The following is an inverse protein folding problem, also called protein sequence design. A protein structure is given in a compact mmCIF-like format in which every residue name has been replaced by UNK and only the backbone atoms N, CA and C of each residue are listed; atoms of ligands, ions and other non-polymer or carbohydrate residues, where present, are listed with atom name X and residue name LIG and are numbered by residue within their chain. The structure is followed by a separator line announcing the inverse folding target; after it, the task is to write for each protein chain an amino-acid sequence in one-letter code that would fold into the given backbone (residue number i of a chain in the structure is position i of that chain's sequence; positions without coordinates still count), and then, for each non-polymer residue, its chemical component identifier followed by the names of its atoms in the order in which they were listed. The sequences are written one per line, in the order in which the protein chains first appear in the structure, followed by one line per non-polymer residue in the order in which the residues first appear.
data_IF_456708257885
#
_entry.id   IF_456708257885
#
_cell.length_a   1.000
_cell.length_b   1.000
_cell.length_c   1.000
_cell.angle_alpha   90.00
_cell.angle_beta   90.00
_cell.angle_gamma   90.00
#
_symmetry.space_group_name_H-M   'P 1'
#
loop_
_entity.id
_entity.type
_entity.pdbx_description
1 polymer ?
#
# COMPACT_ATOMS: atom_id res chain seq x y z
N UNK A 1 -15.46 9.47 -5.03
CA UNK A 1 -15.33 11.16 -4.83
C UNK A 1 -14.24 11.67 -3.77
N UNK A 2 -13.25 12.25 -4.54
CA UNK A 2 -11.66 12.43 -3.92
C UNK A 2 -11.53 13.46 -2.84
N UNK A 3 -12.51 13.91 -2.63
CA UNK A 3 -12.47 14.62 -1.36
C UNK A 3 -12.93 14.72 -0.56
N UNK A 4 -14.26 13.29 -0.68
CA UNK A 4 -14.89 12.62 0.66
C UNK A 4 -13.61 11.45 1.27
N UNK A 5 -13.10 10.99 0.29
CA UNK A 5 -11.96 9.95 0.69
C UNK A 5 -10.97 10.52 1.20
N UNK A 6 -10.34 11.50 1.20
CA UNK A 6 -10.04 12.23 1.41
C UNK A 6 -10.08 12.55 2.78
N UNK A 7 -10.90 13.31 3.08
CA UNK A 7 -11.43 13.82 4.51
C UNK A 7 -12.02 12.56 5.71
N UNK A 8 -11.97 11.30 4.83
CA UNK A 8 -12.18 10.19 6.00
C UNK A 8 -10.68 9.66 5.78
N UNK A 9 -9.76 9.35 5.39
CA UNK A 9 -8.20 9.19 5.54
C UNK A 9 -7.95 9.84 6.48
N UNK A 10 -8.04 11.02 6.31
CA UNK A 10 -7.40 12.18 7.43
C UNK A 10 -7.73 12.48 8.68
N UNK A 11 -9.62 12.15 8.57
CA UNK A 11 -10.14 11.80 9.62
C UNK A 11 -10.29 11.16 10.67
N UNK A 12 -9.51 9.47 10.13
CA UNK A 12 -9.31 7.77 10.59
C UNK A 12 -7.61 8.12 10.95
N UNK A 13 -7.37 8.82 10.36
CA UNK A 13 -5.58 9.00 10.63
C UNK A 13 -5.90 9.60 11.70
N UNK A 14 -6.56 10.95 12.33
CA UNK A 14 -6.15 11.68 13.91
C UNK A 14 -6.86 11.13 14.38
N UNK A 15 -8.11 10.49 14.13
CA UNK A 15 -9.28 10.08 15.30
C UNK A 15 -8.38 8.45 15.58
N UNK A 16 -7.18 7.96 15.38
CA UNK A 16 -6.87 6.96 15.95
C UNK A 16 -5.83 7.29 16.64
N UNK A 17 -5.29 8.36 16.20
CA UNK A 17 -4.15 9.24 17.26
C UNK A 17 -4.63 9.12 18.63
N UNK A 18 -5.73 10.02 18.61
CA UNK A 18 -6.88 10.29 19.43
C UNK A 18 -7.26 9.51 20.79
N UNK A 19 -6.98 8.18 20.09
CA UNK A 19 -7.82 6.97 20.67
C UNK A 19 -8.93 6.37 20.39
N UNK A 20 -9.55 6.33 19.24
CA UNK A 20 -10.46 6.01 17.96
C UNK A 20 -10.16 4.28 17.99
N UNK A 21 -10.69 3.36 18.94
CA UNK A 21 -10.24 2.01 18.63
C UNK A 21 -10.86 1.09 17.48
N UNK A 22 -12.19 1.93 17.52
CA UNK A 22 -13.39 1.36 16.28
C UNK A 22 -13.97 1.85 15.33
N UNK A 23 -14.44 1.87 14.18
CA UNK A 23 -15.25 2.69 12.99
C UNK A 23 -16.00 1.77 12.39
N UNK A 24 -16.64 1.66 11.73
CA UNK A 24 -17.02 1.04 10.38
C UNK A 24 -17.08 2.24 9.24
N UNK A 25 -16.17 1.55 8.29
CA UNK A 25 -15.81 2.31 6.94
C UNK A 25 -16.08 1.53 5.67
N UNK A 26 -15.98 1.85 4.96
CA UNK A 26 -16.02 1.17 3.43
C UNK A 26 -14.12 1.62 3.09
N UNK A 27 -13.41 0.16 3.54
CA UNK A 27 -12.38 0.19 2.67
C UNK A 27 -11.71 0.35 1.78
N UNK A 28 -13.11 -0.22 0.40
CA UNK A 28 -12.33 0.28 -1.00
C UNK A 28 -12.36 1.47 -1.58
N UNK A 29 -12.92 2.51 -0.69
CA UNK A 29 -13.02 4.05 -0.33
C UNK A 29 -11.83 5.16 0.36
N UNK A 30 -11.09 4.46 0.65
CA UNK A 30 -9.88 4.91 1.53
C UNK A 30 -8.41 5.17 1.49
N UNK A 31 -8.24 6.35 0.70
CA UNK A 31 -6.92 6.59 -0.53
C UNK A 31 -5.70 6.30 1.17
N UNK A 32 -4.68 6.27 0.90
CA UNK A 32 -3.07 5.93 1.86
C UNK A 32 -3.29 7.45 2.29
N UNK A 33 -3.20 7.89 3.49
CA UNK A 33 -2.88 8.78 3.68
C UNK A 33 -1.85 9.77 3.19
N UNK A 34 -0.69 9.03 2.86
CA UNK A 34 0.73 10.14 2.24
C UNK A 34 0.22 10.35 0.97
N UNK A 35 -0.80 9.45 0.03
CA UNK A 35 -1.18 9.87 -1.18
C UNK A 35 -2.04 11.15 -1.66
N UNK A 36 -2.43 11.75 -0.40
CA UNK A 36 -3.52 12.95 -0.30
C UNK A 36 -2.47 13.82 -0.51
N UNK A 37 -2.82 14.76 -2.28
CA UNK A 37 -2.47 15.49 -2.50
C UNK A 37 -2.30 16.54 -1.18
N UNK A 38 -0.96 17.34 -1.02
CA UNK A 38 -0.91 18.26 -0.05
C UNK A 38 -1.49 19.18 0.07
N UNK A 39 -1.99 19.91 -1.19
CA UNK A 39 -2.95 21.05 -1.24
C UNK A 39 -4.63 20.74 -0.83
N UNK A 40 -4.78 19.42 -0.83
CA UNK A 40 -6.28 19.16 -0.83
C UNK A 40 -5.94 18.73 0.81
N UNK A 41 -5.37 17.81 1.24
CA UNK A 41 -4.72 17.63 2.64
C UNK A 41 -5.08 18.42 3.63
N UNK A 42 -4.14 20.14 3.37
CA UNK A 42 -4.35 21.54 4.09
C UNK A 42 -5.48 21.39 4.42
N UNK A 43 -6.09 21.87 3.34
CA UNK A 43 -7.68 22.04 3.28
C UNK A 43 -8.31 21.25 3.57
N UNK A 44 -8.13 20.08 3.77
CA UNK A 44 -9.19 18.54 4.56
C UNK A 44 -8.84 18.83 6.05
N UNK A 45 -7.48 19.33 6.37
CA UNK A 45 -7.52 19.40 7.97
C UNK A 45 -7.99 20.99 8.24
N UNK A 46 -7.41 22.02 7.91
CA UNK A 46 -8.71 23.05 8.23
C UNK A 46 -9.88 23.19 8.63
N UNK A 47 -10.55 22.07 8.18
CA UNK A 47 -12.36 22.10 8.54
C UNK A 47 -12.17 20.91 9.55
N UNK A 48 -11.22 19.84 9.37
CA UNK A 48 -11.37 18.87 10.55
C UNK A 48 -11.14 19.83 12.06
N UNK A 49 -9.89 20.50 11.90
CA UNK A 49 -9.40 21.41 13.20
C UNK A 49 -10.09 22.23 13.42
N UNK A 50 -10.91 23.36 12.72
CA UNK A 50 -11.68 24.20 12.57
C UNK A 50 -10.30 25.37 12.57
N UNK A 51 -9.28 25.30 11.91
CA UNK A 51 -7.93 25.81 12.29
C UNK A 51 -8.54 27.43 11.81
N UNK A 52 -9.32 27.91 10.96
CA UNK A 52 -9.31 28.76 10.63
C UNK A 52 -10.76 29.29 10.21
N UNK A 53 -11.23 30.48 10.01
CA UNK A 53 -12.84 30.84 10.21
C UNK A 53 -13.23 30.17 8.67
N UNK A 54 -11.95 30.83 7.66
CA UNK A 54 -12.73 30.83 6.25
C UNK A 54 -12.46 29.45 5.42
N UNK A 55 -11.99 27.93 6.28
CA UNK A 55 -12.02 27.09 5.72
C UNK A 55 -12.97 26.10 5.25
N UNK A 56 -14.45 26.57 5.70
CA UNK A 56 -15.37 26.07 4.68
C UNK A 56 -15.67 26.66 3.03
N UNK A 57 -15.49 28.11 3.42
CA UNK A 57 -15.52 28.80 1.52
C UNK A 57 -14.41 27.98 1.30
N UNK A 58 -12.95 28.23 1.05
CA UNK A 58 -12.14 27.67 0.77
C UNK A 58 -11.89 26.32 0.07
N UNK A 59 -12.56 25.55 0.84
CA UNK A 59 -12.92 23.87 0.78
C UNK A 59 -14.07 24.34 -0.22
N UNK A 60 -14.90 24.62 -0.14
CA UNK A 60 -16.21 25.02 -1.26
C UNK A 60 -15.72 25.43 -3.03
N UNK A 61 -14.89 26.27 -2.48
CA UNK A 61 -14.04 26.77 -3.68
C UNK A 61 -13.37 26.23 -4.81
N UNK A 62 -12.06 25.40 -3.76
CA UNK A 62 -11.43 24.22 -4.17
C UNK A 62 -12.04 22.83 -4.78
N UNK A 63 -13.06 22.68 -4.31
CA UNK A 63 -14.16 21.43 -4.77
C UNK A 63 -14.69 21.50 -5.88
N UNK A 64 -14.88 22.72 -6.24
CA UNK A 64 -15.65 23.36 -7.13
C UNK A 64 -14.55 23.23 -8.82
N UNK A 65 -13.76 23.29 -8.30
CA UNK A 65 -11.96 23.72 -9.00
C UNK A 65 -11.83 21.88 -9.22
N UNK A 66 -12.17 21.08 -8.62
CA UNK A 66 -11.96 19.66 -8.33
C UNK A 66 -13.42 18.77 -9.17
N UNK A 67 -14.50 19.42 -9.31
CA UNK A 67 -15.53 19.00 -9.60
C UNK A 67 -15.32 18.65 -11.53
N UNK A 68 -14.71 18.58 -11.94
CA UNK A 68 -14.45 18.80 -13.64
C UNK A 68 -14.58 17.24 -13.88
N UNK A 69 -15.26 17.33 -14.92
CA UNK A 69 -16.12 15.58 -15.25
C UNK A 69 -15.18 14.79 -14.86
N UNK A 70 -15.48 13.80 -14.68
CA UNK A 70 -15.31 12.30 -13.32
C UNK A 70 -13.62 11.96 -14.48
N UNK A 71 -12.77 12.57 -14.16
CA UNK A 71 -11.44 12.02 -14.55
C UNK A 71 -11.66 10.87 -14.61
N UNK A 72 -11.85 9.87 -16.27
CA UNK A 72 -11.29 8.76 -16.24
C UNK A 72 -10.29 8.33 -15.19
N UNK A 73 -10.69 7.18 -14.74
CA UNK A 73 -9.06 7.01 -14.34
C UNK A 73 -7.95 6.68 -15.22
N UNK A 74 -7.19 7.47 -15.63
CA UNK A 74 -5.89 7.48 -16.04
C UNK A 74 -5.39 6.65 -15.63
N UNK A 75 -4.97 5.26 -15.35
CA UNK A 75 -4.48 4.47 -14.63
C UNK A 75 -3.04 5.27 -14.36
N UNK A 76 -2.61 6.11 -13.82
CA UNK A 76 -1.35 6.79 -13.53
C UNK A 76 -0.48 5.32 -13.67
N UNK A 77 0.55 5.41 -14.69
CA UNK A 77 1.39 3.99 -15.19
C UNK A 77 2.64 4.52 -14.81
N UNK A 78 3.12 5.56 -14.45
CA UNK A 78 4.36 6.61 -14.23
C UNK A 78 5.37 5.89 -13.47
N UNK A 79 4.69 5.06 -12.35
CA UNK A 79 5.43 4.30 -11.49
C UNK A 79 5.97 2.92 -11.92
N UNK A 80 5.78 2.83 -13.18
CA UNK A 80 6.11 1.49 -13.82
C UNK A 80 7.52 1.85 -14.85
N UNK A 81 7.80 3.25 -14.65
CA UNK A 81 9.05 3.89 -15.37
C UNK A 81 10.16 3.78 -14.21
N UNK A 82 10.19 3.41 -12.95
CA UNK A 82 11.49 3.17 -11.95
C UNK A 82 11.40 1.71 -12.03
N UNK A 83 12.83 1.64 -11.18
CA UNK A 83 13.14 0.17 -10.93
C UNK A 83 12.67 -0.78 -10.43
N UNK A 84 12.92 -2.17 -10.92
CA UNK A 84 11.91 -3.42 -10.73
C UNK A 84 11.60 -3.51 -8.82
N UNK A 85 12.88 -3.14 -8.23
CA UNK A 85 12.42 -3.17 -6.95
C UNK A 85 11.48 -1.83 -6.36
N UNK A 86 11.32 -0.96 -6.72
CA UNK A 86 11.05 0.74 -6.49
C UNK A 86 9.49 -0.06 -7.21
N UNK A 87 9.23 -1.01 -8.42
CA UNK A 87 7.98 -1.24 -8.87
C UNK A 87 7.37 -2.50 -7.92
N UNK A 88 8.17 -3.23 -7.21
CA UNK A 88 7.64 -4.48 -6.57
C UNK A 88 7.44 -3.77 -5.11
N UNK A 89 7.90 -2.87 -4.43
CA UNK A 89 7.66 -1.81 -3.41
C UNK A 89 6.03 -1.46 -3.24
N UNK A 90 6.21 -0.77 -4.68
CA UNK A 90 4.61 0.08 -4.83
C UNK A 90 3.93 -1.01 -5.11
N UNK A 91 4.17 -2.04 -5.80
CA UNK A 91 2.56 -3.15 -5.84
C UNK A 91 2.31 -3.70 -4.60
N UNK A 92 3.35 -3.83 -3.59
CA UNK A 92 2.84 -3.99 -2.38
C UNK A 92 2.28 -3.26 -1.59
N UNK A 93 2.35 -1.83 -1.95
CA UNK A 93 2.39 -0.64 -0.75
C UNK A 93 0.54 -0.69 -1.30
N UNK A 94 0.41 -0.67 -2.52
CA UNK A 94 -1.18 -0.09 -3.61
C UNK A 94 -1.63 -1.37 -3.41
N UNK A 95 -1.10 -2.76 -3.14
CA UNK A 95 -1.60 -3.86 -3.48
C UNK A 95 -2.15 -4.44 -4.81
N UNK A 96 -1.17 -4.38 -5.61
CA UNK A 96 -1.26 -4.07 -7.23
C UNK A 96 -1.27 -5.94 -7.42
N UNK A 97 -1.75 -6.65 -7.95
CA UNK A 97 -1.55 -7.71 -8.25
C UNK A 97 -1.48 -8.19 -9.60
N UNK A 98 -1.85 -7.14 -10.55
CA UNK A 98 -1.98 -7.40 -12.21
C UNK A 98 -0.29 -7.78 -12.65
N UNK A 99 0.40 -7.15 -12.28
CA UNK A 99 1.86 -6.67 -12.74
C UNK A 99 2.51 -7.38 -11.95
N UNK A 100 2.42 -8.32 -10.31
CA UNK A 100 3.77 -8.98 -10.05
C UNK A 100 4.48 -10.10 -10.02
N UNK A 101 4.32 -10.87 -11.12
CA UNK A 101 5.00 -11.89 -11.89
C UNK A 101 5.51 -11.07 -12.60
N UNK A 102 5.53 -10.27 -13.67
CA UNK A 102 6.31 -9.91 -14.50
C UNK A 102 7.57 -9.41 -13.42
N UNK A 103 7.36 -8.57 -12.53
CA UNK A 103 8.04 -7.34 -11.96
C UNK A 103 8.67 -8.73 -10.90
N UNK A 104 8.16 -9.42 -10.27
CA UNK A 104 8.94 -10.89 -9.96
C UNK A 104 10.44 -11.93 -10.46
N UNK A 105 9.37 -11.70 -12.04
CA UNK A 105 10.51 -12.10 -12.62
C UNK A 105 11.44 -11.23 -13.33
N UNK A 106 11.43 -10.15 -13.69
CA UNK A 106 12.63 -9.53 -13.55
C UNK A 106 13.23 -9.02 -12.34
N UNK A 107 12.82 -8.76 -11.03
CA UNK A 107 13.71 -9.56 -9.98
C UNK A 107 14.47 -10.51 -9.71
N UNK A 108 14.05 -11.52 -10.36
CA UNK A 108 14.74 -13.09 -10.28
C UNK A 108 15.86 -12.89 -11.18
N UNK A 109 15.65 -12.61 -12.03
CA UNK A 109 16.24 -12.58 -13.37
C UNK A 109 17.81 -11.56 -13.48
N UNK A 110 17.58 -10.43 -12.25
CA UNK A 110 18.56 -9.65 -11.54
C UNK A 110 19.16 -10.11 -10.92
N UNK A 111 18.68 -11.13 -9.61
CA UNK A 111 19.15 -11.17 -8.40
C UNK A 111 19.75 -12.71 -8.72
N UNK A 112 19.44 -13.48 -9.68
CA UNK A 112 19.76 -15.09 -10.15
C UNK A 112 19.48 -15.97 -9.02
N UNK A 113 18.77 -15.85 -7.48
CA UNK A 113 18.52 -16.36 -6.24
C UNK A 113 16.69 -16.04 -6.13
N UNK A 114 16.11 -17.03 -5.85
CA UNK A 114 14.49 -16.67 -5.80
C UNK A 114 14.48 -15.88 -3.77
N UNK A 115 15.43 -16.84 -3.18
CA UNK A 115 15.38 -16.18 -2.07
C UNK A 115 15.78 -14.67 -1.70
N UNK A 116 17.03 -14.41 -2.82
CA UNK A 116 17.03 -13.26 -2.77
C UNK A 116 16.16 -11.66 -2.92
N UNK A 117 15.32 -12.56 -3.74
CA UNK A 117 14.37 -11.83 -4.42
C UNK A 117 12.76 -11.38 -3.19
N UNK A 118 13.02 -12.15 -2.34
CA UNK A 118 12.02 -12.58 -1.19
C UNK A 118 12.63 -11.44 -0.12
N UNK A 119 13.92 -11.58 0.46
CA UNK A 119 14.77 -11.43 1.42
C UNK A 119 14.35 -9.71 1.17
N UNK A 120 14.78 -9.35 0.05
CA UNK A 120 15.15 -8.44 -0.45
C UNK A 120 13.96 -7.22 -1.09
N UNK A 121 13.61 -7.05 -2.24
CA UNK A 121 12.62 -5.79 -2.48
C UNK A 121 11.12 -6.68 -1.84
N UNK A 122 10.94 -7.49 -1.52
CA UNK A 122 9.74 -8.19 -0.85
C UNK A 122 9.22 -7.60 -0.11
N UNK A 123 10.88 -8.03 0.71
CA UNK A 123 11.07 -7.54 2.08
C UNK A 123 10.30 -6.29 2.82
N UNK A 124 11.32 -5.81 1.75
CA UNK A 124 11.99 -3.83 1.76
C UNK A 124 10.30 -3.14 1.56
N UNK A 125 9.38 -3.89 0.40
CA UNK A 125 7.98 -3.33 0.57
C UNK A 125 6.95 -3.71 1.65
N UNK A 126 7.12 -5.32 2.00
CA UNK A 126 6.60 -5.33 3.44
C UNK A 126 6.41 -4.70 4.65
N UNK A 127 8.28 -4.03 4.48
CA UNK A 127 8.55 -3.04 5.95
C UNK A 127 7.61 -1.67 5.66
N UNK A 128 7.40 -1.07 4.62
CA UNK A 128 7.14 0.57 4.40
C UNK A 128 5.49 -0.14 4.97
N UNK A 129 5.34 -0.91 3.92
CA UNK A 129 3.37 -1.30 4.81
C UNK A 129 3.18 -1.47 6.47
N UNK A 130 4.57 -1.92 6.88
CA UNK A 130 4.58 -2.39 8.55
C UNK A 130 4.37 -1.16 9.03
N UNK A 131 5.68 0.15 8.34
CA UNK A 131 6.00 1.31 8.91
C UNK A 131 4.38 1.89 8.68
N UNK A 132 3.34 2.47 7.70
CA UNK A 132 2.55 2.92 7.62
C UNK A 132 1.83 2.34 7.97
N UNK A 133 1.42 1.31 8.69
CA UNK A 133 0.39 0.83 9.69
C UNK A 133 0.63 1.17 10.91
N UNK A 134 1.65 1.46 11.40
CA UNK A 134 2.33 1.50 12.34
C UNK A 134 2.19 2.81 12.97
N UNK A 135 2.16 3.82 11.94
CA UNK A 135 2.07 5.20 12.05
C UNK A 135 0.41 5.53 12.10
N UNK A 136 -0.28 4.60 11.51
CA UNK A 136 -1.70 4.86 11.65
C UNK A 136 -2.13 5.13 9.94
N UNK A 137 -1.36 5.42 9.29
CA UNK A 137 -1.40 5.92 8.23
C UNK A 137 -1.94 4.50 6.91
N UNK A 138 -1.94 3.56 6.99
CA UNK A 138 -2.85 2.32 6.33
C UNK A 138 -3.55 1.39 7.09
N UNK A 139 -4.22 1.24 6.89
CA UNK A 139 -5.62 0.23 7.52
C UNK A 139 -5.70 -1.06 7.62
N UNK A 140 -5.97 -1.38 8.30
CA UNK A 140 -6.03 -3.50 8.15
C UNK A 140 -6.76 -3.69 6.94
N UNK A 141 -7.43 -3.40 5.84
CA UNK A 141 -7.75 -3.87 4.84
C UNK A 141 -6.86 -3.61 3.57
N UNK A 142 -6.33 -2.49 3.89
CA UNK A 142 -5.50 -2.35 2.73
C UNK A 142 -4.11 -3.17 3.08
N UNK A 143 -3.41 -3.75 4.67
CA UNK A 143 -2.71 -4.52 4.72
C UNK A 143 -3.05 -5.80 4.31
N UNK A 144 -4.21 -6.23 4.45
CA UNK A 144 -4.40 -7.69 3.75
C UNK A 144 -4.20 -7.80 2.05
N UNK A 145 -4.73 -6.43 1.36
CA UNK A 145 -4.44 -6.42 0.42
C UNK A 145 -2.83 -6.11 -0.54
N UNK A 146 -2.09 -5.86 0.28
CA UNK A 146 -0.29 -5.74 0.11
C UNK A 146 -0.05 -7.06 0.71
N UNK A 147 -0.93 -8.07 1.63
CA UNK A 147 -0.35 -9.48 2.15
C UNK A 147 -0.74 -10.53 0.90
N UNK A 148 -1.45 -10.18 0.10
CA UNK A 148 -2.51 -10.87 -1.14
C UNK A 148 -0.94 -10.69 -2.29
N UNK A 149 -0.78 -9.90 -2.56
CA UNK A 149 0.27 -9.44 -3.19
C UNK A 149 1.30 -9.94 -3.17
N UNK A 150 2.17 -10.10 -1.88
CA UNK A 150 3.08 -10.53 -1.22
C UNK A 150 3.21 -12.23 -1.32
N UNK A 151 1.73 -12.75 -1.21
CA UNK A 151 1.19 -13.94 -1.36
C UNK A 151 1.79 -14.63 -3.13
N UNK A 152 0.98 -13.69 -3.55
CA UNK A 152 1.42 -14.36 -5.12
C UNK A 152 2.78 -14.06 -5.75
N UNK A 153 3.35 -13.25 -5.28
CA UNK A 153 4.84 -12.77 -5.43
C UNK A 153 5.51 -14.13 -4.82
N UNK A 154 5.51 -14.78 -3.70
CA UNK A 154 6.32 -15.64 -3.65
C UNK A 154 5.63 -17.17 -4.46
N UNK A 155 4.66 -17.13 -4.60
CA UNK A 155 3.34 -18.69 -4.93
C UNK A 155 4.52 -18.18 -6.90
N UNK A 156 5.08 -17.29 -7.20
CA UNK A 156 5.28 -17.27 -8.62
C UNK A 156 6.99 -17.86 -8.34
N UNK A 157 7.80 -17.91 -7.15
CA UNK A 157 9.03 -18.54 -6.76
C UNK A 157 9.20 -19.80 -6.61
N UNK A 158 8.30 -20.01 -5.84
CA UNK A 158 7.78 -21.23 -5.25
C UNK A 158 8.56 -22.35 -6.16
N UNK A 159 8.22 -22.67 -7.94
CA UNK A 159 8.86 -23.45 -8.44
C UNK A 159 10.28 -23.60 -8.31
N UNK A 160 10.90 -22.48 -8.09
CA UNK A 160 12.30 -22.23 -8.57
C UNK A 160 13.17 -22.36 -7.02
N UNK A 161 12.44 -22.19 -5.77
CA UNK A 161 13.15 -22.65 -4.62
C UNK A 161 12.98 -24.09 -4.67
N UNK A 162 11.96 -24.84 -4.91
CA UNK A 162 11.91 -26.07 -4.92
C UNK A 162 12.96 -27.00 -5.71
N UNK A 163 13.31 -25.79 -6.95
CA UNK A 163 14.65 -26.31 -8.01
C UNK A 163 15.96 -26.21 -7.66
N UNK A 164 16.03 -25.27 -6.56
CA UNK A 164 17.02 -24.77 -5.97
C UNK A 164 17.93 -26.07 -4.72
N UNK A 165 16.23 -26.79 -4.09
CA UNK A 165 16.40 -27.69 -3.13
C UNK A 165 16.65 -29.24 -3.47
N UNK A 166 17.24 -29.32 -4.90
CA UNK A 166 17.08 -30.72 -5.63
C UNK A 166 18.69 -31.43 -5.29
N UNK A 167 19.18 -30.65 -5.00
CA UNK A 167 20.92 -31.00 -3.90
C UNK A 167 21.11 -31.34 -2.45
N UNK A 168 20.62 -32.52 -2.28
CA UNK A 168 21.26 -32.98 -1.20
C UNK A 168 20.56 -33.30 0.24
N UNK A 169 19.63 -34.44 0.55
CA UNK A 169 19.97 -34.33 2.10
C UNK A 169 18.37 -33.39 2.67
N UNK A 170 17.45 -34.25 2.88
CA UNK A 170 16.65 -33.71 3.63
C UNK A 170 16.62 -33.64 5.29
N UNK A 171 16.51 -32.25 5.39
CA UNK A 171 17.09 -31.23 6.38
C UNK A 171 16.58 -31.30 7.99
N UNK A 172 15.84 -32.92 7.80
CA UNK A 172 14.52 -33.28 8.94
C UNK A 172 13.21 -32.88 9.02
N UNK A 173 12.59 -33.13 9.58
CA UNK A 173 11.47 -31.93 10.41
C UNK A 173 11.26 -31.17 11.18
N UNK A 174 11.04 -30.07 10.73
CA UNK A 174 10.31 -28.78 11.69
C UNK A 174 9.00 -28.50 12.05
N UNK A 175 8.79 -28.57 13.31
CA UNK A 175 7.00 -28.04 13.32
C UNK A 175 6.81 -26.58 13.94
N UNK A 176 6.72 -25.97 12.85
CA UNK A 176 6.81 -24.51 13.07
C UNK A 176 5.44 -23.91 13.37
N UNK A 177 5.05 -22.86 14.35
CA UNK A 177 3.63 -22.60 14.79
C UNK A 177 3.98 -21.33 15.27
N UNK A 178 2.94 -20.52 15.31
CA UNK A 178 3.11 -19.07 15.85
C UNK A 178 2.05 -18.96 16.90
N UNK A 179 2.47 -18.50 18.05
CA UNK A 179 1.56 -18.22 19.66
C UNK A 179 0.77 -17.38 18.72
N UNK A 180 -0.68 -17.89 19.73
CA UNK A 180 -1.70 -17.29 19.44
C UNK A 180 -1.85 -15.58 20.64
#
# INVERSE_FOLDING_TARGET
NRVREAIHSAFLYHATQAGMDMGIVNAGQLELYEDIPKDLLEHVEDIIFNRRDDATERMVEFAENVKGPGKQRVIDLSWREACVEERLAHSLVHGIIDFIDEDTQEAFQKLGRPIDVIEGPLMDGMRIVGDLFGAGKMFLPQVVKSARSMKKAVAYLEPYLEAEHVEGSSRGKILMATVK
#
